data_IF_047680308794
#
_entry.id   IF_047680308794
#
_cell.length_a   1.000
_cell.length_b   1.000
_cell.length_c   1.000
_cell.angle_alpha   90.00
_cell.angle_beta   90.00
_cell.angle_gamma   90.00
#
_symmetry.space_group_name_H-M   'P 1'
#
loop_
_entity.id
_entity.type
_entity.pdbx_description
1 polymer ?
#
# COMPACT_ATOMS: atom_id res chain seq x y z
N UNK A 1 -21.44 3.34 2.69
CA UNK A 1 -20.21 3.01 2.29
C UNK A 1 -20.21 2.56 0.54
N UNK A 2 -20.61 1.51 0.66
CA UNK A 2 -20.20 1.45 -0.99
C UNK A 2 -20.44 2.93 -2.04
N UNK A 3 -21.93 3.33 -1.97
CA UNK A 3 -21.98 4.66 -2.55
C UNK A 3 -20.79 5.40 -2.70
N UNK A 4 -20.41 5.96 -1.51
CA UNK A 4 -19.28 6.98 -1.19
C UNK A 4 -17.71 6.41 -2.12
N UNK A 5 -17.47 4.75 -1.90
CA UNK A 5 -16.19 4.03 -2.40
C UNK A 5 -16.28 4.43 -3.90
N UNK A 6 -17.52 4.21 -4.54
CA UNK A 6 -17.49 4.39 -6.18
C UNK A 6 -17.65 5.97 -6.35
N UNK A 7 -17.83 6.83 -5.50
CA UNK A 7 -17.49 8.48 -6.28
C UNK A 7 -16.12 8.59 -5.96
N UNK A 8 -15.52 8.17 -4.65
CA UNK A 8 -14.71 8.63 -4.35
C UNK A 8 -12.99 7.45 -5.09
N UNK A 9 -13.27 6.48 -5.97
CA UNK A 9 -12.54 6.10 -6.81
C UNK A 9 -11.79 6.60 -7.85
N UNK A 10 -12.82 7.71 -8.27
CA UNK A 10 -12.10 8.07 -9.64
C UNK A 10 -12.15 10.17 -8.92
N UNK A 11 -12.31 10.02 -8.32
CA UNK A 11 -12.06 11.58 -7.40
C UNK A 11 -10.13 11.62 -7.33
N UNK A 12 -9.59 12.66 -7.86
CA UNK A 12 -8.03 13.10 -8.02
C UNK A 12 -7.80 13.23 -6.72
N UNK A 13 -8.37 14.17 -6.31
CA UNK A 13 -8.02 14.81 -5.29
C UNK A 13 -7.68 13.92 -3.92
N UNK A 14 -8.53 12.96 -3.83
CA UNK A 14 -8.61 11.45 -2.65
C UNK A 14 -7.07 10.78 -3.30
N UNK A 15 -7.29 10.71 -4.58
CA UNK A 15 -5.86 10.06 -4.98
C UNK A 15 -4.71 10.29 -4.39
N UNK A 16 -4.46 11.97 -4.96
CA UNK A 16 -3.26 12.55 -4.83
C UNK A 16 -2.80 13.04 -3.04
N UNK A 17 -4.26 12.84 -2.13
CA UNK A 17 -3.99 12.92 -0.78
C UNK A 17 -3.74 11.21 -0.46
N UNK A 18 -3.94 10.23 -1.10
CA UNK A 18 -3.57 9.14 -0.68
C UNK A 18 -2.25 8.62 -1.05
N UNK A 19 -1.87 9.06 -2.52
CA UNK A 19 -0.32 8.83 -2.87
C UNK A 19 0.40 9.40 -2.15
N UNK A 20 0.20 10.58 -1.56
CA UNK A 20 1.17 11.27 -0.46
C UNK A 20 1.67 10.75 0.42
N UNK A 21 0.33 10.03 1.30
CA UNK A 21 0.78 9.43 2.53
C UNK A 21 1.33 8.14 2.28
N UNK A 22 1.26 7.40 1.27
CA UNK A 22 1.53 5.86 0.48
C UNK A 22 3.01 6.45 0.29
N UNK A 23 3.31 7.27 0.01
CA UNK A 23 5.14 7.59 -0.50
C UNK A 23 5.52 8.61 0.78
N UNK A 24 5.17 8.85 1.45
CA UNK A 24 6.09 10.32 2.39
C UNK A 24 5.78 9.44 3.92
N UNK A 25 4.57 8.93 4.12
CA UNK A 25 4.84 7.87 5.29
C UNK A 25 4.75 6.47 5.33
N UNK A 26 3.88 5.80 4.18
CA UNK A 26 4.26 4.46 4.43
C UNK A 26 5.69 3.93 3.48
N UNK A 27 5.95 4.33 2.91
CA UNK A 27 7.25 4.52 2.47
C UNK A 27 7.19 3.49 1.02
N UNK A 28 6.38 3.81 0.45
CA UNK A 28 6.23 3.38 -1.13
C UNK A 28 7.28 3.88 -2.17
N UNK A 29 7.33 3.41 -3.08
CA UNK A 29 7.23 2.01 -3.83
C UNK A 29 8.15 0.99 -2.66
N UNK A 30 7.54 0.00 -2.26
CA UNK A 30 8.80 -0.93 -1.96
C UNK A 30 9.70 -1.60 -3.01
N UNK A 31 10.79 -2.04 -2.57
CA UNK A 31 11.37 -2.99 -3.81
C UNK A 31 11.40 -4.35 -3.93
N UNK A 32 11.42 -4.37 -5.51
CA UNK A 32 11.80 -6.11 -5.82
C UNK A 32 12.99 -6.27 -5.94
N UNK A 33 13.02 -7.54 -4.41
CA UNK A 33 14.38 -7.65 -4.45
C UNK A 33 14.50 -9.56 -5.14
N UNK A 34 15.72 -9.44 -5.69
CA UNK A 34 15.91 -10.71 -6.19
C UNK A 34 17.10 -11.26 -5.10
N UNK A 35 16.36 -12.80 -4.96
CA UNK A 35 16.46 -13.72 -3.60
C UNK A 35 17.44 -14.75 -4.69
N UNK A 36 19.06 -14.38 -4.57
CA UNK A 36 19.63 -14.98 -5.42
C UNK A 36 20.28 -16.45 -4.41
N UNK A 37 20.08 -16.25 -3.31
CA UNK A 37 20.85 -17.66 -2.19
C UNK A 37 19.58 -18.80 -2.53
N UNK A 38 18.51 -17.89 -2.61
CA UNK A 38 16.86 -18.80 -2.27
C UNK A 38 16.72 -19.41 -3.93
N UNK A 39 16.90 -18.36 -5.23
CA UNK A 39 16.81 -18.93 -6.46
C UNK A 39 17.85 -20.31 -6.48
N UNK A 40 19.21 -20.59 -5.84
CA UNK A 40 19.94 -21.12 -6.19
C UNK A 40 19.58 -22.62 -5.31
N UNK A 41 19.45 -21.97 -3.70
CA UNK A 41 18.35 -23.71 -2.98
C UNK A 41 17.90 -24.21 -3.88
N UNK A 42 16.97 -23.57 -4.74
CA UNK A 42 15.45 -23.97 -5.57
C UNK A 42 15.91 -24.71 -6.52
N UNK A 43 17.01 -24.68 -7.52
CA UNK A 43 17.99 -24.91 -8.57
C UNK A 43 17.23 -24.63 -9.44
N UNK A 44 16.29 -23.89 -10.15
CA UNK A 44 15.31 -23.55 -10.55
C UNK A 44 14.71 -22.48 -11.13
N UNK A 45 13.35 -22.04 -10.65
CA UNK A 45 13.04 -20.70 -10.92
C UNK A 45 13.67 -19.17 -10.17
N UNK A 46 13.97 -18.00 -10.59
CA UNK A 46 14.02 -17.13 -10.32
C UNK A 46 13.39 -16.40 -9.19
N UNK A 47 13.67 -16.35 -8.13
CA UNK A 47 12.39 -15.80 -6.51
C UNK A 47 12.97 -14.58 -6.71
N UNK A 48 12.11 -13.83 -6.49
CA UNK A 48 12.16 -12.20 -6.37
C UNK A 48 10.87 -11.98 -5.19
N UNK A 49 11.26 -11.52 -4.09
CA UNK A 49 10.76 -10.96 -2.78
C UNK A 49 9.81 -9.38 -2.92
N UNK A 50 8.89 -9.10 -3.24
CA UNK A 50 7.64 -7.61 -2.81
C UNK A 50 7.82 -7.23 -1.74
N UNK A 51 9.24 -6.59 -1.49
CA UNK A 51 9.55 -6.24 0.10
C UNK A 51 8.35 -5.66 0.97
N UNK A 52 6.83 -5.84 0.72
CA UNK A 52 6.27 -4.82 1.70
C UNK A 52 6.10 -5.19 3.37
N UNK A 53 7.36 -5.85 3.93
CA UNK A 53 8.08 -6.13 4.99
C UNK A 53 8.57 -4.54 5.48
N UNK A 54 8.86 -3.83 4.05
CA UNK A 54 9.74 -2.92 4.55
C UNK A 54 8.65 -1.23 4.70
N UNK A 55 7.71 -1.81 4.66
CA UNK A 55 6.75 -0.43 4.90
C UNK A 55 6.61 -0.18 6.10
N UNK A 56 5.99 0.89 6.66
CA UNK A 56 5.90 1.81 8.20
C UNK A 56 5.18 0.96 8.52
N UNK A 57 5.04 0.34 9.55
CA UNK A 57 4.48 -0.51 10.42
C UNK A 57 4.93 -2.21 9.86
N UNK A 58 5.62 -2.21 8.96
CA UNK A 58 6.39 -3.68 9.14
C UNK A 58 5.37 -4.65 7.78
N UNK A 59 4.00 -4.32 7.32
CA UNK A 59 3.03 -4.78 6.77
C UNK A 59 2.58 -3.94 5.51
N UNK A 60 2.17 -5.00 4.94
CA UNK A 60 0.83 -4.46 3.64
C UNK A 60 -0.57 -3.79 4.08
N UNK A 61 -0.48 -4.16 5.13
CA UNK A 61 -2.07 -3.81 5.61
C UNK A 61 -2.13 -2.20 6.04
N UNK A 62 -1.31 -1.60 5.86
CA UNK A 62 -0.54 0.21 6.26
C UNK A 62 -1.61 0.35 5.01
N UNK A 63 -1.30 -0.08 3.48
CA UNK A 63 -1.82 0.04 2.41
C UNK A 63 -3.54 0.56 2.59
N UNK A 64 -4.28 -0.10 3.48
CA UNK A 64 -6.07 -0.15 3.22
C UNK A 64 -5.64 0.62 4.55
N UNK A 65 -5.55 0.38 5.65
CA UNK A 65 -5.73 1.51 6.67
C UNK A 65 -5.88 2.95 6.40
N UNK A 66 -4.62 3.25 5.92
CA UNK A 66 -4.31 4.96 5.27
C UNK A 66 -5.76 5.27 4.21
N UNK A 67 -6.13 4.26 3.16
CA UNK A 67 -7.12 4.29 2.42
C UNK A 67 -8.82 4.15 3.27
N UNK A 68 -8.58 3.68 4.27
CA UNK A 68 -9.93 3.57 5.06
C UNK A 68 -10.18 4.84 6.44
N UNK A 69 -8.96 4.77 6.29
CA UNK A 69 -8.77 6.19 7.28
C UNK A 69 -9.27 7.81 6.90
N UNK A 70 -8.64 7.98 5.42
CA UNK A 70 -9.10 9.02 4.39
C UNK A 70 -10.39 8.92 4.46
N UNK A 71 -11.04 7.51 3.94
CA UNK A 71 -12.32 7.43 3.65
C UNK A 71 -13.24 8.12 5.09
N UNK A 72 -12.92 7.39 6.13
CA UNK A 72 -13.41 7.86 7.43
C UNK A 72 -13.61 9.51 7.11
N UNK A 73 -12.07 10.34 7.06
CA UNK A 73 -12.45 11.60 7.41
C UNK A 73 -13.11 12.52 6.53
N UNK A 74 -13.12 11.94 5.15
CA UNK A 74 -14.32 12.55 3.93
C UNK A 74 -15.38 12.34 3.91
N UNK A 75 -15.78 10.95 4.93
CA UNK A 75 -17.14 10.84 5.46
C UNK A 75 -17.70 11.66 6.56
N UNK A 76 -16.82 13.15 7.30
CA UNK A 76 -16.69 13.74 8.43
C UNK A 76 -17.50 12.30 9.54
N UNK A 77 -16.97 11.45 9.51
CA UNK A 77 -17.24 10.13 10.69
C UNK A 77 -16.40 10.89 11.53
N UNK A 78 -16.53 11.81 12.82
CA UNK A 78 -15.76 11.80 13.63
C UNK A 78 -16.45 10.97 15.36
N UNK A 79 -15.59 10.40 15.72
CA UNK A 79 -15.57 9.50 17.00
C UNK A 79 -16.75 10.00 17.50
#
# INVERSE_FOLDING_TARGET
MKKIIQKIKGDKSFQTELDYYLKNYAGRPTPLYFAENLTKSVGGAKIYLKREDLLHGGAHKINNTLGQALLAKKMKKRE
#
